data_IF_452340182538
#
_entry.id   IF_452340182538
#
_cell.length_a   1.000
_cell.length_b   1.000
_cell.length_c   1.000
_cell.angle_alpha   90.00
_cell.angle_beta   90.00
_cell.angle_gamma   90.00
#
_symmetry.space_group_name_H-M   'P 1'
#
loop_
_entity.id
_entity.type
_entity.pdbx_description
1 polymer ?
#
# COMPACT_ATOMS: atom_id res chain seq x y z
N UNK A 1 6.70 -21.89 11.24
CA UNK A 1 7.07 -20.88 10.89
C UNK A 1 6.51 -20.14 10.27
N UNK A 2 6.54 -18.68 10.71
CA UNK A 2 5.87 -17.32 10.07
C UNK A 2 6.87 -17.25 8.86
N UNK A 3 6.29 -16.89 7.30
CA UNK A 3 6.85 -16.16 6.35
C UNK A 3 6.85 -14.81 6.95
N UNK A 4 7.83 -13.64 6.22
CA UNK A 4 7.90 -12.94 6.10
C UNK A 4 6.59 -12.13 4.96
N UNK A 5 5.76 -10.90 6.17
CA UNK A 5 4.98 -10.54 5.46
C UNK A 5 5.59 -9.91 4.35
N UNK A 6 3.98 -9.99 3.31
CA UNK A 6 4.46 -9.48 1.70
C UNK A 6 4.05 -8.12 1.76
N UNK A 7 4.93 -7.37 1.22
CA UNK A 7 4.36 -5.42 1.11
C UNK A 7 4.37 -5.53 0.14
N UNK A 8 3.13 -5.28 -0.93
CA UNK A 8 3.03 -4.79 -2.27
C UNK A 8 2.77 -3.57 -2.80
N UNK A 9 3.88 -3.28 -3.82
CA UNK A 9 3.68 -1.43 -3.76
C UNK A 9 3.08 -1.02 -5.28
N UNK A 10 2.44 -0.63 -5.30
CA UNK A 10 1.97 -0.67 -6.53
C UNK A 10 1.72 1.40 -7.38
N UNK A 11 2.55 1.79 -8.00
CA UNK A 11 2.86 3.11 -8.24
C UNK A 11 3.65 2.95 -10.10
N UNK A 12 3.48 3.63 -10.88
CA UNK A 12 4.22 4.48 -11.39
C UNK A 12 5.42 4.79 -12.15
N UNK A 13 5.61 4.99 -11.01
CA UNK A 13 7.35 5.50 -10.89
C UNK A 13 8.07 4.68 -10.56
N UNK A 14 9.23 4.47 -11.43
CA UNK A 14 10.17 2.91 -11.01
C UNK A 14 10.92 4.27 -9.56
N UNK A 15 11.85 4.65 -9.75
CA UNK A 15 12.41 5.59 -9.24
C UNK A 15 11.51 5.59 -7.29
N UNK A 16 10.06 5.28 -7.35
CA UNK A 16 9.73 4.80 -6.00
C UNK A 16 9.62 3.49 -5.76
N UNK A 17 9.17 2.88 -6.55
CA UNK A 17 9.55 1.48 -6.23
C UNK A 17 10.56 1.06 -5.60
N UNK A 18 11.48 1.46 -6.52
CA UNK A 18 12.93 1.06 -6.52
C UNK A 18 13.76 1.72 -4.72
N UNK A 19 13.03 2.65 -4.79
CA UNK A 19 13.58 3.26 -3.07
C UNK A 19 12.40 2.50 -2.11
N UNK A 20 11.35 2.29 -2.17
CA UNK A 20 10.25 1.94 -1.12
C UNK A 20 11.02 0.12 -0.79
N UNK A 21 11.71 -0.59 -2.31
CA UNK A 21 11.50 -1.50 -1.98
C UNK A 21 12.94 -1.82 -1.21
N UNK A 22 14.22 -1.07 -1.53
CA UNK A 22 15.14 -1.68 -1.06
C UNK A 22 14.83 -0.86 0.52
N UNK A 23 14.35 0.46 0.55
CA UNK A 23 13.96 0.63 2.60
C UNK A 23 13.00 -0.65 3.12
N UNK A 24 11.85 -1.22 2.50
CA UNK A 24 11.69 -2.37 3.13
C UNK A 24 12.15 -3.55 3.35
N UNK A 25 13.24 -3.86 2.21
CA UNK A 25 13.58 -4.88 2.47
C UNK A 25 14.87 -5.10 3.69
N UNK A 26 15.46 -3.20 3.48
CA UNK A 26 15.92 -3.95 4.54
C UNK A 26 15.66 -3.41 6.13
N UNK A 27 14.61 -3.83 6.39
CA UNK A 27 13.78 -4.40 7.89
C UNK A 27 13.24 -5.44 7.60
N UNK A 28 14.01 -6.43 6.60
CA UNK A 28 13.41 -7.78 6.71
C UNK A 28 12.42 -7.78 5.53
N UNK A 29 11.76 -7.18 4.97
CA UNK A 29 9.90 -7.45 4.36
C UNK A 29 10.12 -8.41 3.45
N UNK A 30 9.45 -8.96 2.73
CA UNK A 30 9.20 -9.04 1.28
C UNK A 30 8.47 -8.20 0.55
N UNK A 31 8.88 -7.82 -0.42
CA UNK A 31 7.94 -6.68 -1.47
C UNK A 31 7.83 -7.59 -2.91
N UNK A 32 6.60 -6.82 -3.00
CA UNK A 32 6.64 -6.68 -4.86
C UNK A 32 6.36 -5.95 -5.37
N UNK A 33 6.24 -5.44 -6.56
CA UNK A 33 6.35 -3.74 -6.88
C UNK A 33 5.05 -3.75 -8.49
N UNK A 34 4.18 -3.38 -8.74
CA UNK A 34 3.26 -3.26 -9.57
C UNK A 34 3.33 -1.81 -10.49
N UNK A 35 3.64 -1.91 -11.48
CA UNK A 35 3.11 -0.32 -12.45
C UNK A 35 1.90 0.09 -12.70
N UNK A 36 0.97 -0.60 -12.02
CA UNK A 36 -0.51 -0.31 -12.01
C UNK A 36 -1.55 -1.16 -11.87
N UNK A 37 -2.49 -1.10 -11.06
CA UNK A 37 -3.72 -1.76 -10.41
C UNK A 37 -4.20 -2.56 -11.02
N UNK A 38 -4.32 -2.62 -12.39
CA UNK A 38 -4.41 -4.22 -13.11
C UNK A 38 -3.26 -5.25 -12.86
N UNK A 39 -2.43 -4.79 -13.02
CA UNK A 39 -1.68 -5.74 -13.03
C UNK A 39 -0.96 -6.21 -11.87
N UNK A 40 -1.19 -5.89 -10.73
CA UNK A 40 -1.55 -5.79 -8.95
C UNK A 40 -2.88 -7.04 -9.11
N UNK A 41 -4.02 -7.03 -9.57
CA UNK A 41 -4.91 -7.60 -9.42
C UNK A 41 -4.64 -8.95 -10.47
N UNK A 42 -4.13 -8.96 -11.49
CA UNK A 42 -4.07 -9.91 -12.11
C UNK A 42 -2.89 -10.60 -11.61
N UNK A 43 -1.61 -10.58 -10.78
CA UNK A 43 -1.15 -10.94 -10.19
C UNK A 43 -1.07 -12.24 -9.14
N UNK A 44 -2.14 -12.83 -8.58
CA UNK A 44 -2.48 -13.45 -8.12
C UNK A 44 -1.98 -13.58 -6.40
N UNK A 45 -1.51 -11.96 -6.16
CA UNK A 45 -1.02 -11.43 -5.07
C UNK A 45 -2.11 -11.03 -4.01
N UNK A 46 -3.43 -11.04 -4.62
CA UNK A 46 -4.41 -10.18 -3.66
C UNK A 46 -3.89 -10.55 -1.95
N UNK A 47 -5.10 -11.82 -2.07
CA UNK A 47 -5.17 -12.60 -0.76
C UNK A 47 -3.98 -12.99 -0.26
N UNK A 48 -3.12 -12.89 -0.79
CA UNK A 48 -0.77 -12.90 -0.05
C UNK A 48 -0.34 -11.52 0.36
N UNK A 49 -0.92 -10.59 0.38
CA UNK A 49 -0.79 -9.52 0.39
C UNK A 49 -0.70 -8.82 1.78
N UNK A 50 0.16 -9.03 3.04
CA UNK A 50 -0.17 -8.53 4.21
C UNK A 50 -0.15 -6.75 4.55
N UNK A 51 0.26 -5.92 3.39
CA UNK A 51 0.39 -4.58 3.53
C UNK A 51 0.34 -4.02 1.91
N UNK A 52 -0.43 -2.90 1.51
CA UNK A 52 -0.57 -2.26 0.49
C UNK A 52 -0.46 -1.23 0.38
N UNK A 53 0.80 -0.09 -0.81
CA UNK A 53 1.36 1.07 -1.05
C UNK A 53 0.88 1.28 -2.15
N UNK A 54 0.13 2.03 -2.02
CA UNK A 54 -0.74 2.33 -3.27
C UNK A 54 -1.07 3.76 -3.53
N UNK A 55 -0.23 4.19 -4.88
CA UNK A 55 -0.36 5.64 -4.72
C UNK A 55 -2.05 5.60 -5.74
N UNK A 56 -2.24 7.21 -5.29
CA UNK A 56 -3.84 7.57 -5.45
C UNK A 56 -4.07 7.73 -6.49
N UNK A 57 -3.19 8.16 -7.76
CA UNK A 57 -3.32 8.86 -9.20
C UNK A 57 -2.54 7.33 -9.68
N UNK A 58 -2.50 6.64 -10.27
CA UNK A 58 -2.61 5.64 -11.43
C UNK A 58 -2.97 5.85 -12.68
N UNK A 59 -2.08 5.55 -13.87
CA UNK A 59 -2.62 5.21 -15.33
C UNK A 59 -3.74 4.42 -15.22
N UNK A 60 -5.13 4.29 -15.96
CA UNK A 60 -6.01 3.33 -15.79
C UNK A 60 -7.03 3.85 -14.66
N UNK A 61 -7.18 2.24 -14.16
CA UNK A 61 -7.62 2.24 -12.81
C UNK A 61 -6.73 2.93 -11.98
N UNK A 62 -7.71 3.90 -11.42
CA UNK A 62 -6.94 4.73 -10.31
C UNK A 62 -7.03 4.04 -8.68
N UNK A 63 -6.10 4.33 -8.04
CA UNK A 63 -5.58 3.90 -6.38
C UNK A 63 -7.23 3.83 -5.98
N UNK A 64 -8.10 4.70 -6.31
CA UNK A 64 -9.08 4.87 -5.32
C UNK A 64 -10.55 3.83 -5.90
N UNK A 65 -9.94 3.51 -7.06
CA UNK A 65 -11.12 2.58 -7.59
C UNK A 65 -10.38 1.54 -7.01
N UNK A 66 -8.51 0.85 -7.55
CA UNK A 66 -8.54 -0.65 -6.77
C UNK A 66 -9.02 -0.64 -5.54
N UNK A 67 -9.23 0.55 -4.04
CA UNK A 67 -9.20 0.04 -2.79
C UNK A 67 -10.61 -0.04 -3.29
N UNK A 68 -11.55 0.23 -4.26
CA UNK A 68 -12.56 0.16 -3.84
C UNK A 68 -13.17 -1.66 -4.16
N UNK A 69 -12.64 -1.50 -5.50
CA UNK A 69 -12.11 -3.43 -5.97
C UNK A 69 -12.09 -4.20 -5.11
N UNK A 70 -11.05 -3.92 -4.23
CA UNK A 70 -10.58 -4.76 -3.28
C UNK A 70 -11.89 -4.84 -2.29
N UNK A 71 -12.46 -3.72 -1.61
CA UNK A 71 -13.23 -4.11 -0.72
C UNK A 71 -14.23 -4.84 -1.42
N UNK A 72 -14.86 -4.58 -2.28
CA UNK A 72 -15.97 -5.78 -2.82
C UNK A 72 -15.49 -7.08 -3.09
N UNK A 73 -14.39 -6.89 -3.41
CA UNK A 73 -14.17 -8.44 -3.30
C UNK A 73 -13.39 -8.72 -1.76
N UNK A 74 -13.77 -8.51 -0.92
CA UNK A 74 -14.04 -8.80 0.47
C UNK A 74 -12.17 -9.36 0.96
N UNK A 75 -10.82 -8.88 0.09
CA UNK A 75 -9.58 -8.16 0.72
C UNK A 75 -9.69 -7.34 1.28
N UNK A 76 -8.34 -7.72 2.92
CA UNK A 76 -8.53 -7.08 3.84
C UNK A 76 -7.50 -6.43 4.30
N UNK A 77 -6.52 -6.19 3.26
CA UNK A 77 -4.81 -6.10 3.91
C UNK A 77 -5.74 -4.63 3.85
N UNK A 78 -4.60 -4.16 4.89
CA UNK A 78 -4.13 -2.56 4.88
C UNK A 78 -4.18 -2.21 3.75
N UNK A 79 -4.35 -0.98 3.58
CA UNK A 79 -3.83 -0.02 2.44
C UNK A 79 -3.20 1.32 2.86
N UNK A 80 -2.15 1.59 2.55
CA UNK A 80 -0.89 2.41 2.74
C UNK A 80 -1.34 3.88 1.44
N UNK A 81 -1.82 4.98 1.67
CA UNK A 81 -1.66 5.38 0.15
C UNK A 81 -0.30 6.25 0.28
N UNK A 82 0.37 6.72 -1.29
CA UNK A 82 1.21 7.59 -1.45
C UNK A 82 0.66 8.97 -2.09
N UNK A 83 0.89 9.83 -2.11
CA UNK A 83 -0.02 10.87 -3.30
C UNK A 83 1.46 11.84 -3.55
N UNK A 84 1.32 12.86 -4.49
CA UNK A 84 1.96 14.00 -4.79
C UNK A 84 1.27 15.03 -4.32
N UNK A 85 2.21 16.12 -4.32
CA UNK A 85 0.96 17.42 -3.40
C UNK A 85 -0.22 17.46 -4.49
N UNK A 86 -0.90 17.94 -3.96
CA UNK A 86 -2.32 18.40 -4.13
C UNK A 86 -3.32 17.62 -4.45
N UNK A 87 -3.06 16.20 -3.27
CA UNK A 87 -4.10 15.19 -3.68
C UNK A 87 -4.66 14.88 -2.71
N UNK A 88 -4.60 15.96 -1.46
CA UNK A 88 -5.21 15.90 0.04
C UNK A 88 -6.90 15.08 0.33
N UNK A 89 -7.48 15.95 -1.14
CA UNK A 89 -9.02 15.50 -1.15
C UNK A 89 -9.38 14.39 -1.02
N UNK A 90 -8.38 13.52 -2.56
CA UNK A 90 -9.22 12.34 -2.70
C UNK A 90 -8.41 10.98 -1.59
N UNK A 91 -7.19 11.96 -0.39
CA UNK A 91 -6.35 11.43 0.82
C UNK A 91 -7.61 11.15 1.26
N UNK A 92 -8.47 12.39 1.73
CA UNK A 92 -9.35 12.29 2.73
C UNK A 92 -10.60 11.07 2.24
N UNK A 93 -10.67 11.17 1.41
CA UNK A 93 -11.76 9.87 0.67
C UNK A 93 -10.95 8.64 0.85
N UNK A 94 -10.14 8.26 0.70
CA UNK A 94 -9.72 6.71 0.77
C UNK A 94 -9.80 6.34 2.27
N UNK A 95 -9.26 7.58 3.35
CA UNK A 95 -9.34 7.29 4.72
C UNK A 95 -10.81 7.27 5.27
N UNK A 96 -11.99 7.68 4.33
CA UNK A 96 -12.94 7.47 4.73
C UNK A 96 -13.78 6.33 4.36
N UNK A 97 -12.98 5.73 3.23
CA UNK A 97 -13.41 4.30 2.37
C UNK A 97 -12.58 3.08 3.16
N UNK A 98 -11.48 3.72 4.26
CA UNK A 98 -10.84 2.88 5.41
C UNK A 98 -9.44 2.45 5.22
N UNK A 99 -8.66 3.36 4.17
CA UNK A 99 -7.38 3.09 4.35
C UNK A 99 -6.73 3.34 5.36
N UNK A 100 -5.64 3.08 6.17
CA UNK A 100 -4.76 2.93 7.21
C UNK A 100 -4.58 4.50 7.39
N UNK A 101 -3.56 4.86 6.25
CA UNK A 101 -3.38 6.34 5.92
C UNK A 101 -2.40 6.89 5.42
N UNK A 102 -2.08 8.09 5.12
CA UNK A 102 -1.85 8.16 3.31
C UNK A 102 0.15 8.87 3.89
N UNK A 103 0.85 9.27 2.66
CA UNK A 103 1.62 9.90 3.09
C UNK A 103 2.15 11.15 1.42
N UNK A 104 2.22 11.75 1.79
CA UNK A 104 2.61 12.52 0.77
C UNK A 104 3.91 12.79 0.21
N UNK A 105 4.72 12.70 -1.11
CA UNK A 105 5.74 12.32 -1.62
C UNK A 105 6.08 13.66 -1.60
N UNK A 106 7.58 13.91 -0.93
CA UNK A 106 8.66 13.16 -0.31
C UNK A 106 8.21 12.80 1.18
N UNK A 107 8.03 11.53 1.01
CA UNK A 107 7.75 10.92 2.93
C UNK A 107 8.90 10.81 3.71
N UNK A 108 8.61 10.95 4.86
CA UNK A 108 9.72 10.38 5.60
C UNK A 108 10.04 8.69 5.94
N UNK A 109 11.01 8.36 5.77
CA UNK A 109 11.03 6.69 6.04
C UNK A 109 10.28 6.34 7.35
N UNK A 110 11.04 6.74 8.21
CA UNK A 110 10.67 6.46 9.49
C UNK A 110 9.47 6.77 10.11
N UNK A 111 8.51 7.40 9.70
CA UNK A 111 7.27 7.62 9.85
C UNK A 111 6.30 6.38 8.84
N UNK A 112 6.95 6.03 7.70
CA UNK A 112 6.68 5.18 6.73
C UNK A 112 6.59 3.63 7.93
N UNK A 113 7.61 3.50 7.83
CA UNK A 113 7.98 2.42 8.49
C UNK A 113 7.32 1.72 9.75
N UNK A 114 6.69 2.93 10.39
CA UNK A 114 6.81 2.88 11.68
C UNK A 114 4.58 2.24 11.41
N UNK A 115 4.11 2.84 10.29
CA UNK A 115 2.67 3.08 10.22
C UNK A 115 2.40 1.46 9.85
N UNK A 116 3.43 0.85 8.44
CA UNK A 116 3.51 -0.16 8.08
C UNK A 116 3.59 -1.66 9.46
N UNK A 117 4.58 -0.75 10.16
CA UNK A 117 4.90 -2.02 11.32
C UNK A 117 3.89 -2.10 12.47
N UNK A 118 2.72 -1.30 12.38
CA UNK A 118 1.79 -0.80 12.94
C UNK A 118 0.69 -1.85 12.08
N UNK A 119 0.56 -1.96 10.99
CA UNK A 119 -0.36 -2.54 10.01
C UNK A 119 -0.52 -3.97 10.17
N UNK A 120 1.15 -3.93 10.47
CA UNK A 120 0.86 -5.45 9.76
C UNK A 120 1.03 -6.45 11.11
N UNK A 121 0.84 -5.34 12.51
CA UNK A 121 0.94 -6.33 13.75
C UNK A 121 -0.58 -7.04 13.88
N UNK A 122 -0.28 -8.37 14.40
CA UNK A 122 -2.11 -8.85 14.77
C UNK A 122 -2.47 -7.92 14.99
N UNK A 123 -3.78 -8.48 15.68
CA UNK A 123 -5.02 -7.74 15.98
C UNK A 123 -4.87 -7.61 17.42
N UNK A 124 -4.58 -6.98 17.89
CA UNK A 124 -3.82 -7.18 19.54
C UNK A 124 -4.82 -6.35 20.12
N UNK A 125 -5.49 -5.35 19.12
CA UNK A 125 -6.14 -4.65 19.63
C UNK A 125 -7.33 -5.33 19.87
N UNK A 126 -7.65 -6.45 19.76
CA UNK A 126 -8.44 -7.26 19.86
C UNK A 126 -8.17 -7.63 21.19
N UNK A 127 -8.82 -7.61 22.62
CA UNK A 127 -8.19 -8.29 23.09
C UNK A 127 -8.58 -9.17 23.64
#
# INVERSE_FOLDING_TARGET
MAASPLIVIVDDDESIRDALTSLLRSVGWRTEGFTSAEAFLQSGQVHTTACLLLDVQLPGVSGLELQRQLRSSQARMPIIFLTAHGHEAMCAQALQAGAVAFFAKPFDDTALLEVIHAALAPDSGGP
#
